data_IF_430395034192
#
_entry.id   IF_430395034192
#
_cell.length_a   1.000
_cell.length_b   1.000
_cell.length_c   1.000
_cell.angle_alpha   90.00
_cell.angle_beta   90.00
_cell.angle_gamma   90.00
#
_symmetry.space_group_name_H-M   'P 1'
#
loop_
_entity.id
_entity.type
_entity.pdbx_description
1 polymer ?
#
# COMPACT_ATOMS: atom_id res chain seq x y z
N UNK A 1 -4.59 -32.55 -26.57
CA UNK A 1 -4.97 -33.82 -26.53
C UNK A 1 -5.39 -34.56 -25.29
N UNK A 2 -6.62 -33.46 -24.78
CA UNK A 2 -7.55 -34.97 -25.09
C UNK A 2 -7.39 -35.57 -23.71
N UNK A 3 -8.38 -35.96 -22.33
CA UNK A 3 -9.61 -35.59 -22.38
C UNK A 3 -10.32 -36.07 -21.18
N UNK A 4 -11.04 -35.48 -20.54
CA UNK A 4 -12.42 -36.54 -19.32
C UNK A 4 -12.87 -35.55 -19.03
N UNK A 5 -13.92 -35.67 -19.76
CA UNK A 5 -15.79 -35.33 -19.63
C UNK A 5 -16.27 -36.58 -18.83
N UNK A 6 -17.18 -36.57 -17.42
CA UNK A 6 -18.03 -37.07 -16.99
C UNK A 6 -19.67 -36.64 -16.52
N UNK A 7 -19.99 -37.40 -17.91
CA UNK A 7 -21.75 -36.90 -18.00
C UNK A 7 -22.56 -37.59 -17.13
N UNK A 8 -23.73 -37.11 -16.80
CA UNK A 8 -25.05 -38.07 -16.60
C UNK A 8 -24.98 -38.93 -15.82
N UNK A 9 -26.16 -38.56 -15.20
CA UNK A 9 -27.26 -39.22 -14.47
C UNK A 9 -28.42 -38.26 -13.47
N UNK A 10 -29.54 -38.51 -13.46
CA UNK A 10 -30.67 -38.07 -12.50
C UNK A 10 -31.31 -39.60 -12.11
N UNK A 11 -31.84 -39.06 -10.69
CA UNK A 11 -32.32 -39.76 -10.42
C UNK A 11 -32.65 -39.85 -8.61
N UNK A 12 -34.00 -39.38 -8.41
CA UNK A 12 -34.99 -39.66 -6.87
C UNK A 12 -35.12 -41.53 -6.48
N UNK A 13 -34.63 -42.06 -5.30
CA UNK A 13 -35.59 -42.28 -4.37
C UNK A 13 -35.16 -42.23 -2.69
N UNK A 14 -36.37 -41.73 -1.77
CA UNK A 14 -36.61 -42.17 -0.55
C UNK A 14 -35.58 -43.06 0.14
N UNK A 15 -35.25 -42.01 1.44
CA UNK A 15 -36.12 -42.80 2.82
C UNK A 15 -34.49 -43.04 3.87
N UNK A 16 -34.28 -42.48 5.32
CA UNK A 16 -33.66 -42.70 6.26
C UNK A 16 -32.57 -43.41 6.17
N UNK A 17 -31.60 -42.89 6.75
CA UNK A 17 -30.35 -43.37 8.09
C UNK A 17 -29.44 -42.44 7.91
N UNK A 18 -29.15 -41.75 8.87
CA UNK A 18 -28.17 -40.96 9.44
C UNK A 18 -27.05 -40.88 8.71
N UNK A 19 -26.86 -39.38 8.88
CA UNK A 19 -25.56 -38.65 8.39
C UNK A 19 -25.27 -37.09 8.84
N UNK A 20 -24.44 -36.30 9.65
CA UNK A 20 -24.28 -35.42 9.95
C UNK A 20 -25.28 -34.39 9.02
N UNK A 21 -26.21 -33.53 9.80
CA UNK A 21 -26.56 -32.28 9.32
C UNK A 21 -24.96 -31.90 9.23
N UNK A 22 -24.47 -31.45 8.02
CA UNK A 22 -23.85 -30.20 8.25
C UNK A 22 -24.40 -28.73 7.94
N UNK A 23 -23.92 -28.31 9.21
CA UNK A 23 -24.41 -26.76 9.81
C UNK A 23 -24.63 -25.75 8.10
N UNK A 24 -26.24 -25.44 7.59
CA UNK A 24 -26.69 -24.86 6.19
C UNK A 24 -25.54 -23.63 6.15
N UNK A 25 -24.80 -23.88 4.83
CA UNK A 25 -23.81 -23.34 4.93
C UNK A 25 -25.03 -21.64 4.18
N UNK A 26 -25.07 -20.96 5.18
CA UNK A 26 -25.73 -20.15 4.95
C UNK A 26 -24.28 -18.70 4.68
N UNK A 27 -24.57 -18.10 3.61
CA UNK A 27 -23.01 -17.22 3.32
C UNK A 27 -22.79 -16.34 4.90
N UNK A 28 -21.50 -17.28 5.36
CA UNK A 28 -21.09 -15.88 6.71
C UNK A 28 -21.12 -14.60 6.26
N UNK A 29 -21.99 -13.42 6.96
CA UNK A 29 -22.27 -12.22 6.01
C UNK A 29 -20.79 -11.84 5.85
N UNK A 30 -21.18 -11.03 4.53
CA UNK A 30 -20.04 -10.44 3.94
C UNK A 30 -19.53 -8.77 4.59
N UNK A 31 -19.99 -8.39 5.87
CA UNK A 31 -19.45 -8.00 6.59
C UNK A 31 -18.69 -8.41 7.91
N UNK A 32 -18.26 -9.55 7.96
CA UNK A 32 -17.86 -9.75 9.02
C UNK A 32 -16.12 -9.46 8.89
N UNK A 33 -15.89 -8.48 10.04
CA UNK A 33 -14.58 -8.07 10.08
C UNK A 33 -13.77 -9.13 10.66
N UNK A 34 -12.60 -9.23 9.88
CA UNK A 34 -11.78 -10.29 9.73
C UNK A 34 -10.76 -9.58 11.02
N UNK A 35 -11.07 -10.32 12.61
CA UNK A 35 -10.16 -10.15 12.98
C UNK A 35 -8.56 -10.82 13.04
N UNK A 36 -8.76 -11.57 11.83
CA UNK A 36 -7.42 -12.47 12.44
C UNK A 36 -6.02 -11.48 12.20
N UNK A 37 -5.22 -11.79 12.56
CA UNK A 37 -4.01 -10.95 12.21
C UNK A 37 -3.23 -9.15 12.62
N UNK A 38 -5.18 -8.46 12.75
CA UNK A 38 -4.72 -7.06 12.91
C UNK A 38 -3.79 -6.95 14.32
N UNK A 39 -3.14 -7.55 15.49
CA UNK A 39 -2.49 -7.36 16.39
C UNK A 39 -1.11 -7.00 15.62
N UNK A 40 -0.64 -8.59 14.71
CA UNK A 40 0.67 -8.37 13.87
C UNK A 40 0.61 -6.72 12.91
N UNK A 41 -0.14 -6.58 11.85
CA UNK A 41 -0.57 -5.56 11.23
C UNK A 41 -0.14 -4.56 11.98
N UNK A 42 -0.77 -4.17 12.61
CA UNK A 42 -0.97 -3.27 13.54
C UNK A 42 0.37 -2.81 13.96
N UNK A 43 1.25 -3.73 14.98
CA UNK A 43 2.73 -3.52 15.24
C UNK A 43 3.57 -3.26 14.23
N UNK A 44 3.28 -4.10 13.46
CA UNK A 44 4.64 -3.25 11.79
C UNK A 44 4.09 -2.35 10.95
N UNK A 45 2.89 -1.94 10.71
CA UNK A 45 2.29 -0.96 9.87
C UNK A 45 2.78 0.04 10.69
N UNK A 46 1.56 0.21 12.09
CA UNK A 46 1.62 2.01 12.96
C UNK A 46 3.27 1.76 13.67
N UNK A 47 3.71 0.87 14.61
CA UNK A 47 5.02 1.15 15.36
C UNK A 47 5.82 1.34 14.58
N UNK A 48 6.16 0.08 14.06
CA UNK A 48 7.70 0.06 12.87
C UNK A 48 7.59 1.05 11.75
N UNK A 49 5.60 1.14 11.06
CA UNK A 49 6.33 1.83 9.44
C UNK A 49 6.15 3.33 9.97
N UNK A 50 5.19 4.06 11.37
CA UNK A 50 4.94 5.35 11.74
C UNK A 50 6.27 5.58 12.40
N UNK A 51 7.12 5.12 12.99
CA UNK A 51 8.33 5.99 13.50
C UNK A 51 9.38 5.85 12.04
N UNK A 52 9.57 5.16 11.01
CA UNK A 52 9.63 5.32 10.17
C UNK A 52 9.72 6.83 9.39
N UNK A 53 8.20 6.72 8.87
CA UNK A 53 7.36 7.49 8.62
C UNK A 53 7.55 8.96 8.83
N UNK A 54 7.99 9.02 10.22
CA UNK A 54 7.99 10.21 10.84
C UNK A 54 9.50 10.88 11.08
N UNK A 55 10.78 9.87 11.14
CA UNK A 55 12.25 10.13 10.22
C UNK A 55 12.20 10.61 9.55
N UNK A 56 11.75 10.17 7.99
CA UNK A 56 11.75 10.20 7.29
C UNK A 56 10.84 11.92 6.59
N UNK A 57 9.98 11.90 6.57
CA UNK A 57 9.19 13.03 6.94
C UNK A 57 10.09 14.46 7.82
N UNK A 58 10.38 14.08 8.64
CA UNK A 58 11.31 14.91 9.58
C UNK A 58 12.65 15.30 8.78
N UNK A 59 13.55 14.87 8.34
CA UNK A 59 14.56 14.96 7.54
C UNK A 59 14.44 15.06 6.38
N UNK A 60 13.57 14.40 5.46
CA UNK A 60 13.56 14.88 3.90
C UNK A 60 12.78 16.34 3.84
N UNK A 61 12.49 16.84 4.68
CA UNK A 61 11.67 17.86 4.74
C UNK A 61 12.31 19.21 5.56
N UNK A 62 13.33 19.02 6.25
CA UNK A 62 14.54 19.56 6.90
C UNK A 62 15.88 19.56 5.80
N UNK A 63 16.01 18.71 4.39
CA UNK A 63 16.37 18.68 3.38
C UNK A 63 15.94 19.69 2.16
N UNK A 64 15.04 19.30 2.32
CA UNK A 64 14.04 20.00 1.20
C UNK A 64 13.89 21.55 1.30
N UNK A 65 13.52 22.12 2.69
CA UNK A 65 13.91 23.61 3.20
C UNK A 65 15.37 23.87 2.90
N UNK A 66 15.90 23.20 3.46
CA UNK A 66 18.21 23.57 3.73
C UNK A 66 18.30 23.89 1.98
N UNK A 67 18.22 23.43 1.15
CA UNK A 67 18.03 23.22 -0.66
C UNK A 67 17.36 24.35 -1.53
N UNK A 68 16.38 24.84 -0.69
CA UNK A 68 15.25 25.74 -1.12
C UNK A 68 15.83 27.06 -0.33
N UNK A 69 16.38 27.19 0.78
CA UNK A 69 17.01 28.35 1.33
C UNK A 69 18.42 28.48 0.41
N UNK A 70 19.02 27.78 0.20
CA UNK A 70 20.37 27.92 -0.13
C UNK A 70 20.50 28.10 -1.56
N UNK A 71 20.24 29.36 -1.90
CA UNK A 71 20.62 29.57 -3.47
C UNK A 71 21.80 29.52 -4.05
N UNK A 72 22.23 28.94 -3.89
CA UNK A 72 23.57 28.61 -4.22
C UNK A 72 24.01 27.78 -5.57
N UNK A 73 24.07 27.91 -6.38
CA UNK A 73 24.32 27.86 -8.01
C UNK A 73 23.63 26.47 -8.43
N UNK A 74 22.84 26.44 -9.37
CA UNK A 74 22.70 25.28 -10.37
C UNK A 74 23.80 24.15 -10.44
N UNK A 75 23.95 23.48 -9.68
CA UNK A 75 24.42 22.65 -9.94
C UNK A 75 24.11 21.54 -9.98
N UNK A 76 23.89 20.71 -10.93
CA UNK A 76 22.61 19.19 -11.19
C UNK A 76 22.77 18.42 -10.09
N UNK A 77 23.81 18.43 -9.07
CA UNK A 77 24.22 17.60 -8.04
C UNK A 77 22.95 18.17 -6.54
N UNK A 78 22.87 19.32 -6.57
CA UNK A 78 21.64 19.96 -5.64
C UNK A 78 20.42 19.56 -6.07
N UNK A 79 19.87 19.45 -7.77
CA UNK A 79 18.49 19.15 -8.28
C UNK A 79 17.99 18.19 -7.95
N UNK A 80 19.47 17.06 -8.23
CA UNK A 80 19.12 15.35 -7.79
C UNK A 80 18.75 15.34 -6.63
N UNK A 81 19.53 15.82 -4.90
CA UNK A 81 19.36 15.62 -3.70
C UNK A 81 17.83 16.36 -3.29
N UNK A 82 17.64 17.83 -4.43
CA UNK A 82 16.41 18.01 -4.03
C UNK A 82 14.85 17.27 -5.01
N UNK A 83 15.01 17.15 -5.87
CA UNK A 83 13.87 16.14 -6.11
C UNK A 83 13.81 14.51 -5.32
N UNK A 84 14.51 13.74 -5.12
CA UNK A 84 14.40 13.41 -3.63
C UNK A 84 13.86 12.97 -2.49
N UNK A 85 14.47 14.18 -1.63
CA UNK A 85 13.93 14.68 -0.69
C UNK A 85 12.28 15.11 -0.89
N UNK A 86 12.01 15.40 -2.23
CA UNK A 86 10.66 15.77 -2.58
C UNK A 86 9.40 14.73 -2.38
N UNK A 87 10.07 13.53 -3.46
CA UNK A 87 9.72 12.00 -3.45
C UNK A 87 9.65 11.54 -2.16
N UNK A 88 10.49 11.43 -1.34
CA UNK A 88 10.37 10.38 -0.05
C UNK A 88 9.51 11.29 1.10
N UNK A 89 9.07 12.58 0.77
CA UNK A 89 7.92 13.25 1.64
C UNK A 89 6.54 12.79 1.13
N UNK A 90 6.50 12.67 -0.04
CA UNK A 90 5.52 12.26 -0.93
C UNK A 90 4.98 10.91 -0.64
N UNK A 91 5.63 10.09 -0.41
CA UNK A 91 5.75 8.82 -0.05
C UNK A 91 5.40 8.17 1.20
N UNK A 92 5.67 9.14 2.00
CA UNK A 92 6.01 9.01 3.47
C UNK A 92 4.57 9.67 3.99
N UNK A 93 4.04 10.79 3.49
CA UNK A 93 2.89 11.50 3.45
C UNK A 93 1.77 10.00 2.98
N UNK A 94 2.25 9.75 1.34
CA UNK A 94 1.02 8.61 1.10
C UNK A 94 0.89 7.26 2.10
N UNK A 95 2.05 6.94 2.42
CA UNK A 95 2.12 5.65 3.31
C UNK A 95 1.08 6.01 4.39
N UNK A 96 1.29 7.03 4.89
CA UNK A 96 0.80 7.09 6.45
C UNK A 96 -0.81 7.56 6.04
N UNK A 97 -1.43 8.31 4.95
CA UNK A 97 -2.55 8.09 4.51
C UNK A 97 -3.35 6.81 4.25
N UNK A 98 -2.37 6.23 3.34
CA UNK A 98 -2.95 4.46 3.31
C UNK A 98 -3.23 3.55 4.65
N UNK A 99 -2.12 3.96 5.26
CA UNK A 99 -2.66 3.23 6.87
C UNK A 99 -3.40 3.87 7.69
N UNK A 100 -3.52 5.16 7.72
CA UNK A 100 -4.45 5.69 8.66
C UNK A 100 -5.91 5.86 8.64
N UNK A 101 -6.35 5.59 7.12
CA UNK A 101 -7.51 5.71 6.72
C UNK A 101 -7.87 4.14 6.85
N UNK A 102 -7.38 3.31 6.49
CA UNK A 102 -7.07 1.58 6.48
C UNK A 102 -7.54 1.33 8.42
N UNK A 103 -7.27 1.83 9.41
CA UNK A 103 -7.49 2.15 10.84
C UNK A 103 -8.82 2.52 11.07
N UNK A 104 -8.63 3.76 10.21
CA UNK A 104 -9.99 4.70 10.56
C UNK A 104 -11.61 4.04 9.92
N UNK A 105 -11.47 3.14 8.73
CA UNK A 105 -12.35 2.77 8.17
C UNK A 105 -12.80 1.14 9.14
N UNK A 106 -11.83 0.99 10.11
CA UNK A 106 -11.95 -0.73 10.82
C UNK A 106 -12.79 0.20 11.74
N UNK A 107 -12.18 1.17 12.68
CA UNK A 107 -12.60 1.83 14.17
C UNK A 107 -14.33 2.27 13.94
N UNK A 108 -14.11 2.96 12.25
CA UNK A 108 -16.06 4.26 12.31
C UNK A 108 -16.50 3.06 12.11
N UNK A 109 -16.32 1.96 11.07
CA UNK A 109 -17.60 0.82 10.72
C UNK A 109 -18.17 2.11 9.72
N UNK A 110 -17.81 2.58 8.90
CA UNK A 110 -18.84 3.81 8.25
C UNK A 110 -18.51 3.19 6.22
N UNK A 111 -19.11 2.85 6.13
CA UNK A 111 -19.08 2.83 4.82
C UNK A 111 -19.06 4.18 3.54
N UNK A 112 -19.49 4.86 3.97
CA UNK A 112 -18.50 6.54 3.02
C UNK A 112 -16.68 6.22 2.97
N UNK A 113 -16.34 5.86 4.37
CA UNK A 113 -14.79 5.81 4.49
C UNK A 113 -14.30 5.09 3.67
N UNK A 114 -14.73 3.85 3.93
CA UNK A 114 -14.62 2.78 2.90
C UNK A 114 -14.35 3.02 1.66
N UNK A 115 -15.48 3.37 0.82
CA UNK A 115 -15.40 4.15 -0.14
C UNK A 115 -14.36 5.00 -0.44
N UNK A 116 -14.54 5.89 0.06
CA UNK A 116 -13.76 6.81 -0.58
C UNK A 116 -12.24 6.16 -0.38
N UNK A 117 -11.53 5.28 0.95
CA UNK A 117 -11.03 4.48 0.44
C UNK A 117 -10.63 3.64 -0.79
N UNK A 118 -11.13 3.06 -0.97
CA UNK A 118 -11.12 2.30 -2.29
C UNK A 118 -10.97 2.98 -3.59
N UNK A 119 -11.61 4.34 -3.68
CA UNK A 119 -11.48 5.26 -4.66
C UNK A 119 -10.20 5.93 -5.03
N UNK A 120 -9.81 5.96 -3.75
CA UNK A 120 -8.01 6.85 -3.56
C UNK A 120 -6.86 6.19 -3.70
N UNK A 121 -7.17 4.92 -2.94
CA UNK A 121 -6.04 3.95 -2.35
C UNK A 121 -4.67 3.52 -3.58
N UNK A 122 -6.00 3.40 -4.91
CA UNK A 122 -5.36 2.75 -6.36
C UNK A 122 -4.52 3.97 -7.06
N UNK A 123 -5.22 4.96 -7.06
CA UNK A 123 -4.18 6.20 -7.52
C UNK A 123 -3.28 6.88 -6.53
N UNK A 124 -3.11 6.65 -5.10
CA UNK A 124 -2.52 6.80 -4.22
C UNK A 124 -1.04 6.47 -4.81
N UNK A 125 -1.34 4.51 -5.16
CA UNK A 125 -0.38 3.34 -4.83
C UNK A 125 0.43 3.49 -6.48
N UNK A 126 -0.41 4.23 -7.19
CA UNK A 126 0.33 3.78 -9.04
C UNK A 126 0.96 5.33 -8.73
N UNK A 127 0.83 6.75 -8.06
CA UNK A 127 1.69 7.61 -7.65
C UNK A 127 2.76 7.59 -7.10
N UNK A 128 2.81 6.82 -6.12
CA UNK A 128 3.78 6.27 -5.28
C UNK A 128 4.95 5.62 -5.86
N UNK A 129 3.79 4.62 -7.15
CA UNK A 129 4.94 3.89 -7.66
C UNK A 129 5.54 4.32 -8.79
N UNK A 130 5.49 5.51 -9.43
CA UNK A 130 6.12 6.36 -10.53
C UNK A 130 6.89 7.24 -9.73
N UNK A 131 6.44 7.43 -8.63
CA UNK A 131 7.44 8.29 -7.28
C UNK A 131 8.94 7.22 -7.15
N UNK A 132 8.74 6.39 -6.91
CA UNK A 132 9.76 5.40 -6.48
C UNK A 132 10.56 5.06 -8.19
N UNK A 133 10.19 4.63 -8.86
CA UNK A 133 10.90 4.49 -10.04
C UNK A 133 11.30 6.27 -10.69
N UNK A 134 10.87 7.67 -10.57
CA UNK A 134 11.40 8.76 -10.32
C UNK A 134 12.97 8.47 -9.60
N UNK A 135 12.62 8.20 -8.40
CA UNK A 135 13.95 8.33 -7.19
C UNK A 135 15.16 7.69 -7.86
N UNK A 136 14.87 6.14 -8.22
CA UNK A 136 15.94 5.11 -8.82
C UNK A 136 16.23 5.98 -10.30
N UNK A 137 15.75 6.15 -11.13
CA UNK A 137 16.52 7.24 -12.43
C UNK A 137 16.79 8.30 -11.82
N UNK A 138 16.88 9.43 -10.94
CA UNK A 138 17.80 10.17 -10.12
C UNK A 138 18.80 10.13 -9.63
N UNK A 139 18.66 8.62 -8.99
CA UNK A 139 19.84 8.28 -8.34
C UNK A 139 20.88 7.63 -9.37
N UNK A 140 20.75 7.32 -10.76
CA UNK A 140 20.88 6.51 -11.75
C UNK A 140 21.90 8.05 -12.45
N UNK A 141 20.83 8.98 -12.99
CA UNK A 141 21.85 10.40 -13.55
C UNK A 141 22.63 10.63 -12.45
N UNK A 142 22.22 11.05 -11.15
CA UNK A 142 23.49 11.51 -10.36
C UNK A 142 24.50 10.51 -10.38
N UNK A 143 24.44 9.47 -10.56
CA UNK A 143 25.66 8.31 -10.73
C UNK A 143 26.53 8.87 -11.59
N UNK A 144 26.01 8.92 -12.98
CA UNK A 144 26.65 9.06 -14.17
C UNK A 144 27.25 10.45 -14.51
N UNK A 145 26.46 11.63 -14.11
CA UNK A 145 27.07 12.87 -13.78
C UNK A 145 27.92 12.61 -12.83
N UNK A 146 28.39 12.24 -11.73
CA UNK A 146 29.32 12.12 -10.94
C UNK A 146 31.00 11.41 -11.63
N UNK A 147 30.16 10.18 -12.50
CA UNK A 147 31.15 9.36 -13.61
C UNK A 147 31.52 10.10 -14.46
N UNK A 148 31.18 10.88 -15.01
CA UNK A 148 31.60 11.74 -15.96
C UNK A 148 32.39 12.72 -15.30
N UNK A 149 32.77 13.85 -14.85
CA UNK A 149 33.60 14.11 -13.79
C UNK A 149 34.67 13.98 -13.47
N UNK A 150 35.10 12.43 -13.08
CA UNK A 150 36.22 12.12 -13.28
C UNK A 150 36.82 11.73 -14.82
#
# INVERSE_FOLDING_TARGET
MEEGVYLFEPGVHNGTEALHTSQSDVPASCDAVDEDFLYERFYMAVIAGGSVATVSIVTNTFLFFLFVTNRQHRNSYNLYMLLLAFFDVFLSISYCALMAVRVLTNWTGSYALRKMWMSYMIPMLTISHIAQTASVYLIVFAAVERHQKV
#
